data_IF_786014874121
#
_entry.id   IF_786014874121
#
_cell.length_a   1.000
_cell.length_b   1.000
_cell.length_c   1.000
_cell.angle_alpha   90.00
_cell.angle_beta   90.00
_cell.angle_gamma   90.00
#
_symmetry.space_group_name_H-M   'P 1'
#
loop_
_entity.id
_entity.type
_entity.pdbx_description
1 polymer ?
#
# COMPACT_ATOMS: atom_id res chain seq x y z
N UNK A 1 -31.21 -27.35 10.02
CA UNK A 1 -31.55 -25.80 9.50
C UNK A 1 -31.09 -24.69 10.65
N UNK A 2 -30.32 -24.28 10.52
CA UNK A 2 -30.37 -22.87 11.12
C UNK A 2 -30.91 -21.60 11.14
N UNK A 3 -31.52 -20.94 11.39
CA UNK A 3 -31.94 -19.44 11.20
C UNK A 3 -31.23 -18.09 12.36
N UNK A 4 -31.14 -17.59 11.43
CA UNK A 4 -30.89 -15.88 11.81
C UNK A 4 -31.57 -15.50 12.95
N UNK A 5 -31.39 -14.93 14.28
CA UNK A 5 -31.66 -14.31 15.17
C UNK A 5 -32.14 -13.22 14.69
N UNK A 6 -33.50 -12.24 14.46
CA UNK A 6 -33.70 -11.21 14.01
C UNK A 6 -33.67 -10.07 15.53
N UNK A 7 -33.75 -11.00 15.93
CA UNK A 7 -33.45 -10.16 17.63
C UNK A 7 -32.54 -9.80 18.42
N UNK A 8 -31.78 -10.27 17.55
CA UNK A 8 -30.21 -10.15 17.92
C UNK A 8 -29.84 -8.80 18.26
N UNK A 9 -28.98 -8.15 18.89
CA UNK A 9 -28.64 -6.58 19.29
C UNK A 9 -28.15 -6.04 17.96
N UNK A 10 -27.03 -6.54 17.29
CA UNK A 10 -26.30 -6.53 16.42
C UNK A 10 -27.15 -6.17 14.90
N UNK A 11 -28.01 -7.16 14.83
CA UNK A 11 -28.68 -7.61 13.75
C UNK A 11 -29.67 -6.07 13.21
N UNK A 12 -30.11 -5.73 14.70
CA UNK A 12 -31.46 -4.37 15.08
C UNK A 12 -30.30 -3.82 15.08
N UNK A 13 -28.83 -3.23 14.74
CA UNK A 13 -28.53 -2.37 14.80
C UNK A 13 -28.22 -2.14 13.46
N UNK A 14 -27.79 -2.86 12.86
CA UNK A 14 -27.30 -3.03 11.12
C UNK A 14 -28.75 -2.53 10.00
N UNK A 15 -29.84 -2.89 10.57
CA UNK A 15 -30.63 -2.83 10.03
C UNK A 15 -31.20 -1.25 9.75
N UNK A 16 -30.97 -0.85 11.23
CA UNK A 16 -31.76 0.76 10.90
C UNK A 16 -30.40 1.51 10.60
N UNK A 17 -29.45 1.32 10.46
CA UNK A 17 -28.08 1.36 9.46
C UNK A 17 -28.86 1.38 7.71
N UNK A 18 -29.09 0.52 7.30
CA UNK A 18 -29.22 -0.12 6.19
C UNK A 18 -28.10 -0.65 5.75
N UNK A 19 -26.97 -1.57 6.98
CA UNK A 19 -25.49 -1.82 6.04
C UNK A 19 -25.48 -2.88 5.29
N UNK A 20 -25.03 -3.44 4.30
CA UNK A 20 -25.15 -5.01 4.18
C UNK A 20 -23.97 -5.28 4.49
N UNK A 21 -24.37 -6.53 5.21
CA UNK A 21 -23.75 -7.73 5.77
C UNK A 21 -22.81 -8.94 4.97
N UNK A 22 -21.61 -9.16 5.29
CA UNK A 22 -20.94 -10.25 4.54
C UNK A 22 -20.19 -11.40 5.20
N UNK A 23 -19.91 -12.34 4.53
CA UNK A 23 -19.29 -13.46 5.24
C UNK A 23 -17.71 -13.98 4.29
N UNK A 24 -16.46 -14.13 5.32
CA UNK A 24 -15.33 -14.11 4.79
C UNK A 24 -15.87 -15.67 3.98
N UNK A 25 -15.56 -16.00 2.80
CA UNK A 25 -15.92 -17.90 2.48
C UNK A 25 -14.19 -18.14 2.35
N UNK A 26 -13.60 -17.63 1.56
CA UNK A 26 -12.10 -18.02 1.78
C UNK A 26 -10.93 -16.83 1.59
N UNK A 27 -9.77 -17.17 2.09
CA UNK A 27 -9.05 -16.98 2.27
C UNK A 27 -7.56 -17.14 2.58
N UNK A 28 -6.73 -16.27 1.77
CA UNK A 28 -5.33 -16.55 1.62
C UNK A 28 -4.76 -16.32 2.69
N UNK A 29 -3.75 -16.95 3.11
CA UNK A 29 -2.98 -16.29 4.71
C UNK A 29 -1.33 -17.13 4.33
N UNK A 30 -0.53 -16.71 5.15
CA UNK A 30 0.87 -16.89 4.88
C UNK A 30 1.04 -18.19 6.01
N UNK A 31 1.73 -19.19 5.51
CA UNK A 31 2.20 -20.48 5.55
C UNK A 31 3.13 -20.48 6.99
N UNK A 32 3.91 -19.63 6.72
CA UNK A 32 5.25 -19.21 8.13
C UNK A 32 5.50 -17.73 7.66
N UNK A 33 6.41 -17.09 8.91
CA UNK A 33 6.55 -16.26 8.74
C UNK A 33 7.27 -15.88 7.58
N UNK A 34 7.33 -14.49 7.34
CA UNK A 34 8.12 -13.81 6.21
C UNK A 34 8.19 -12.14 6.40
N UNK A 35 9.30 -11.33 5.40
CA UNK A 35 9.19 -9.84 5.23
C UNK A 35 9.07 -9.47 4.00
N UNK A 36 8.67 -8.07 4.12
CA UNK A 36 8.30 -7.34 2.87
C UNK A 36 9.08 -5.97 2.91
N UNK A 37 9.54 -5.76 1.77
CA UNK A 37 10.91 -4.90 1.93
C UNK A 37 9.93 -3.95 1.09
N UNK A 38 10.26 -2.41 0.92
CA UNK A 38 9.61 -1.67 -0.30
C UNK A 38 10.53 -0.55 -0.26
N UNK A 39 11.19 -0.60 -1.59
CA UNK A 39 11.90 0.74 -1.71
C UNK A 39 11.80 1.53 -3.01
N UNK A 40 11.79 2.52 -2.49
CA UNK A 40 11.19 3.85 -2.84
C UNK A 40 12.47 3.91 -4.32
N UNK A 41 12.41 3.78 -5.62
CA UNK A 41 13.10 3.86 -6.58
C UNK A 41 12.66 5.51 -6.92
N UNK A 42 13.46 6.22 -6.47
CA UNK A 42 13.54 7.86 -7.19
C UNK A 42 14.21 7.64 -8.82
N UNK A 43 13.18 7.42 -9.91
CA UNK A 43 13.65 7.50 -10.95
C UNK A 43 13.76 9.20 -11.16
N UNK A 44 15.31 9.87 -10.96
CA UNK A 44 15.15 11.24 -11.53
C UNK A 44 15.42 11.45 -12.66
N UNK A 45 14.70 11.66 -13.26
CA UNK A 45 14.33 12.19 -14.72
C UNK A 45 15.14 13.31 -15.51
N UNK A 46 16.38 13.55 -14.36
CA UNK A 46 17.36 14.78 -14.74
C UNK A 46 18.17 14.40 -15.28
N UNK A 47 18.28 12.85 -15.69
CA UNK A 47 19.51 12.62 -15.91
C UNK A 47 19.64 12.92 -17.85
N UNK A 48 18.49 12.80 -18.11
CA UNK A 48 18.30 12.83 -19.72
C UNK A 48 18.51 14.36 -20.11
N UNK A 49 18.08 15.68 -19.11
CA UNK A 49 18.57 16.98 -19.82
C UNK A 49 20.16 17.16 -19.36
N UNK A 50 20.49 16.77 -18.33
CA UNK A 50 21.52 17.46 -18.31
C UNK A 50 22.17 16.76 -19.17
N UNK A 51 22.40 15.78 -20.34
CA UNK A 51 22.74 15.27 -20.86
C UNK A 51 22.85 15.77 -22.23
N UNK A 52 22.12 16.50 -22.43
CA UNK A 52 21.08 17.47 -23.40
C UNK A 52 21.83 18.72 -23.41
N UNK A 53 21.97 18.94 -22.36
CA UNK A 53 22.57 20.78 -21.80
C UNK A 53 24.11 20.31 -21.96
N UNK A 54 24.80 19.56 -21.80
CA UNK A 54 26.41 19.04 -21.84
C UNK A 54 26.65 19.16 -23.32
N UNK A 55 25.83 18.68 -23.98
CA UNK A 55 25.43 18.43 -25.72
C UNK A 55 25.64 19.83 -26.24
N UNK A 56 25.29 20.67 -25.82
CA UNK A 56 24.53 22.31 -26.17
C UNK A 56 26.11 23.05 -25.83
N UNK A 57 26.64 22.62 -25.35
CA UNK A 57 28.16 23.93 -25.15
C UNK A 57 27.93 25.04 -24.27
N UNK A 58 26.76 25.44 -24.05
CA UNK A 58 26.49 26.78 -23.33
C UNK A 58 26.77 26.45 -21.80
N UNK A 59 28.32 27.36 -21.29
CA UNK A 59 28.51 27.20 -20.15
C UNK A 59 27.62 28.21 -18.94
N UNK A 60 26.53 27.66 -18.99
CA UNK A 60 25.32 28.21 -17.79
C UNK A 60 26.25 27.84 -16.52
N UNK A 61 26.26 29.04 -16.17
CA UNK A 61 26.94 29.55 -14.48
C UNK A 61 25.42 29.02 -14.16
N UNK A 62 25.16 27.44 -13.65
CA UNK A 62 23.96 27.72 -12.87
C UNK A 62 24.14 28.12 -11.14
N UNK A 63 23.57 28.64 -10.68
CA UNK A 63 23.70 29.04 -9.30
C UNK A 63 23.24 27.86 -8.50
N UNK A 64 24.07 27.33 -7.87
CA UNK A 64 23.53 25.75 -7.26
C UNK A 64 23.49 26.38 -5.78
N UNK A 65 22.08 26.93 -5.82
CA UNK A 65 21.08 26.86 -4.80
C UNK A 65 21.52 25.23 -4.01
N UNK A 66 22.52 25.08 -2.99
CA UNK A 66 22.48 24.00 -1.98
C UNK A 66 20.81 23.81 -1.55
N UNK A 67 19.91 23.44 -2.44
CA UNK A 67 18.96 22.47 -1.44
C UNK A 67 19.17 21.31 -1.44
N UNK A 68 20.06 21.22 0.07
CA UNK A 68 20.18 19.61 0.03
C UNK A 68 18.54 18.91 0.45
N UNK A 69 18.02 17.92 -0.40
CA UNK A 69 17.27 17.03 -0.50
C UNK A 69 18.47 15.95 -0.32
N UNK A 70 18.92 15.96 0.20
CA UNK A 70 19.65 14.58 0.96
C UNK A 70 17.38 13.51 1.96
N UNK A 71 17.26 13.62 0.72
CA UNK A 71 16.20 12.14 0.70
C UNK A 71 16.81 10.87 0.55
N UNK A 72 16.79 10.71 1.75
CA UNK A 72 17.43 9.42 2.54
C UNK A 72 16.46 7.84 1.76
N UNK A 73 17.19 7.26 0.91
CA UNK A 73 16.50 5.79 0.65
C UNK A 73 15.31 5.06 1.64
N UNK A 74 14.26 5.36 1.84
CA UNK A 74 13.47 5.34 3.28
C UNK A 74 13.03 3.71 2.65
N UNK A 75 14.02 2.99 2.47
CA UNK A 75 13.51 0.91 2.42
C UNK A 75 13.07 1.04 3.71
N UNK A 76 11.46 0.81 3.55
CA UNK A 76 10.60 -0.16 4.97
C UNK A 76 10.79 -1.52 4.79
N UNK A 77 10.82 -2.15 5.78
CA UNK A 77 10.84 -3.15 6.03
C UNK A 77 9.56 -3.84 6.74
N UNK A 78 9.00 -4.56 6.72
CA UNK A 78 7.34 -5.05 7.76
C UNK A 78 8.05 -6.81 7.77
N UNK A 79 7.81 -7.13 9.14
CA UNK A 79 7.49 -8.30 9.27
C UNK A 79 6.72 -9.15 9.31
N UNK A 80 5.97 -9.77 8.96
CA UNK A 80 4.54 -10.67 8.32
C UNK A 80 4.28 -11.92 9.14
N UNK A 81 3.95 -12.37 10.07
CA UNK A 81 3.91 -13.80 11.45
C UNK A 81 2.92 -14.67 10.02
N UNK A 82 3.34 -15.66 10.35
CA UNK A 82 2.23 -17.20 9.75
C UNK A 82 1.01 -17.05 10.21
N UNK A 83 0.12 -17.28 9.68
CA UNK A 83 -1.17 -17.34 9.89
C UNK A 83 -1.84 -15.95 9.47
N UNK A 84 -1.37 -15.00 9.03
CA UNK A 84 -1.95 -13.47 8.07
C UNK A 84 -2.51 -13.78 7.47
N UNK A 85 -3.71 -13.23 7.37
CA UNK A 85 -4.74 -13.09 6.02
C UNK A 85 -4.20 -12.14 5.47
N UNK A 86 -3.93 -12.22 3.71
CA UNK A 86 -2.95 -11.15 2.83
C UNK A 86 -3.92 -11.06 1.68
N UNK A 87 -5.21 -11.76 1.65
CA UNK A 87 -6.07 -11.58 0.95
C UNK A 87 -7.68 -12.41 1.17
N UNK A 88 -8.61 -12.05 0.82
CA UNK A 88 -9.88 -12.79 1.09
C UNK A 88 -11.56 -12.39 -0.04
N UNK A 89 -11.94 -13.49 -0.48
CA UNK A 89 -13.51 -13.55 -0.61
C UNK A 89 -14.58 -13.36 0.37
N UNK A 90 -15.21 -12.47 -0.51
CA UNK A 90 -16.65 -12.00 0.26
C UNK A 90 -17.84 -13.01 -0.17
N UNK A 91 -18.94 -13.41 0.26
CA UNK A 91 -20.21 -13.46 -0.07
C UNK A 91 -21.36 -12.76 1.02
N UNK A 92 -21.94 -11.78 -0.14
CA UNK A 92 -22.59 -11.18 0.37
C UNK A 92 -23.91 -11.98 1.35
N UNK A 93 -24.14 -11.71 2.54
CA UNK A 93 -25.64 -12.15 2.64
C UNK A 93 -27.09 -11.71 2.82
#
# INVERSE_FOLDING_TARGET
NRLVNMQHILVQQIEKRAEVLVVVKERILTTNSCSVMFTRKQQCTFQGVLRLLGLLGTSIKICAKDVNSFEADSDVSLEIPSGTVIAYSILEL
#
